data_IF_869896278347
#
_entry.id   IF_869896278347
#
_cell.length_a   1.000
_cell.length_b   1.000
_cell.length_c   1.000
_cell.angle_alpha   90.00
_cell.angle_beta   90.00
_cell.angle_gamma   90.00
#
_symmetry.space_group_name_H-M   'P 1'
#
loop_
_entity.id
_entity.type
_entity.pdbx_description
1 polymer ?
#
# COMPACT_ATOMS: atom_id res chain seq x y z
N UNK A 1 36.31 -32.97 44.09
CA UNK A 1 34.74 -33.30 43.85
C UNK A 1 34.85 -31.95 43.25
N UNK A 2 34.59 -31.25 42.25
CA UNK A 2 34.61 -30.03 41.59
C UNK A 2 33.11 -30.25 41.24
N UNK A 3 32.22 -28.89 41.28
CA UNK A 3 30.54 -28.78 41.57
C UNK A 3 30.45 -28.41 39.79
N UNK A 4 29.29 -29.05 39.35
CA UNK A 4 28.55 -28.38 38.24
C UNK A 4 28.02 -27.44 37.81
N UNK A 5 29.17 -26.58 38.00
CA UNK A 5 29.00 -24.81 37.67
C UNK A 5 30.04 -23.92 36.46
N UNK A 6 30.91 -25.26 36.50
CA UNK A 6 32.00 -24.61 36.08
C UNK A 6 32.55 -25.21 34.30
N UNK A 7 31.44 -26.52 33.89
CA UNK A 7 31.44 -26.53 32.38
C UNK A 7 30.39 -25.81 31.71
N UNK A 8 29.67 -25.03 31.85
CA UNK A 8 29.07 -23.73 31.04
C UNK A 8 29.56 -22.57 31.09
N UNK A 9 30.73 -22.61 30.68
CA UNK A 9 31.55 -21.24 30.72
C UNK A 9 32.55 -21.49 29.65
N UNK A 10 32.35 -22.69 28.80
CA UNK A 10 33.14 -22.55 27.31
C UNK A 10 32.54 -22.81 26.27
N UNK A 11 31.46 -23.08 26.11
CA UNK A 11 30.02 -23.20 24.52
C UNK A 11 29.33 -21.98 24.40
N UNK A 12 29.44 -20.73 24.46
CA UNK A 12 28.94 -19.70 24.75
C UNK A 12 29.83 -18.30 23.54
N UNK A 13 30.61 -18.88 22.88
CA UNK A 13 31.23 -17.62 21.97
C UNK A 13 30.58 -17.84 20.88
N UNK A 14 29.38 -17.92 20.01
CA UNK A 14 29.30 -17.31 19.05
C UNK A 14 28.13 -16.08 18.85
N UNK A 15 28.88 -15.36 19.40
CA UNK A 15 28.55 -13.96 18.94
C UNK A 15 27.70 -13.74 17.83
N UNK A 16 26.33 -14.15 17.72
CA UNK A 16 25.48 -12.97 16.63
C UNK A 16 26.09 -11.45 16.96
N UNK A 17 26.82 -10.69 15.79
CA UNK A 17 26.22 -9.54 16.20
C UNK A 17 25.20 -8.66 16.17
N UNK A 18 24.74 -8.12 16.98
CA UNK A 18 24.28 -6.62 16.90
C UNK A 18 25.04 -5.71 16.64
N UNK A 19 24.70 -4.87 15.73
CA UNK A 19 25.49 -4.09 15.07
C UNK A 19 24.75 -2.45 15.34
N UNK A 20 24.90 -2.39 16.59
CA UNK A 20 24.91 -0.54 16.83
C UNK A 20 26.22 -0.79 17.88
N UNK A 21 26.69 0.36 17.47
CA UNK A 21 28.49 0.75 17.79
C UNK A 21 29.93 0.19 17.59
N UNK A 22 30.48 0.64 15.92
CA UNK A 22 31.84 0.38 15.62
C UNK A 22 31.79 1.32 14.61
N UNK A 23 33.02 1.97 14.69
CA UNK A 23 33.71 2.88 14.01
C UNK A 23 34.27 1.96 12.84
N UNK A 24 33.52 1.78 11.91
CA UNK A 24 33.78 0.60 10.94
C UNK A 24 32.47 0.95 9.82
N UNK A 25 33.08 1.30 8.29
CA UNK A 25 32.20 0.92 7.52
C UNK A 25 31.31 -0.03 7.23
N UNK A 26 30.79 -0.88 7.74
CA UNK A 26 29.83 -2.24 7.41
C UNK A 26 29.26 -1.56 6.33
N UNK A 27 29.68 -2.18 5.26
CA UNK A 27 29.18 -1.93 3.82
C UNK A 27 28.18 -3.46 3.98
N UNK A 28 27.02 -3.42 4.31
CA UNK A 28 25.53 -4.22 4.11
C UNK A 28 25.77 -4.42 2.50
N UNK A 29 25.79 -5.53 2.29
CA UNK A 29 25.90 -5.79 0.49
C UNK A 29 24.66 -6.11 -0.02
N UNK A 30 23.56 -5.63 0.90
CA UNK A 30 21.96 -6.25 -0.06
C UNK A 30 21.73 -5.97 -1.19
N UNK A 31 21.96 -4.57 -1.70
CA UNK A 31 21.62 -4.09 -2.67
C UNK A 31 22.46 -2.86 -2.68
N UNK A 32 23.12 -3.01 -4.15
CA UNK A 32 24.29 -1.90 -5.01
C UNK A 32 23.77 -0.72 -5.41
N UNK A 33 24.13 0.66 -4.55
CA UNK A 33 22.84 1.90 -4.76
C UNK A 33 22.71 1.60 -6.66
N UNK A 34 23.26 1.23 -7.46
CA UNK A 34 22.67 0.95 -9.50
C UNK A 34 21.83 -0.09 -9.37
N UNK A 35 22.32 -1.17 -8.45
CA UNK A 35 22.09 -2.65 -8.93
C UNK A 35 22.82 -2.95 -9.96
N UNK A 36 23.16 -4.54 -9.97
CA UNK A 36 24.14 -4.85 -10.58
C UNK A 36 22.29 -5.23 -11.95
N UNK A 37 22.48 -4.30 -12.77
CA UNK A 37 21.12 -4.72 -13.54
C UNK A 37 21.84 -5.62 -14.65
N UNK A 38 21.56 -7.04 -14.90
CA UNK A 38 21.32 -7.74 -15.88
C UNK A 38 21.62 -7.06 -17.54
N UNK A 39 22.63 -6.52 -17.85
CA UNK A 39 22.63 -6.19 -19.31
C UNK A 39 22.29 -6.66 -20.53
N UNK A 40 21.79 -7.88 -20.17
CA UNK A 40 21.23 -8.60 -21.23
C UNK A 40 19.99 -9.17 -21.00
N UNK A 41 19.08 -8.92 -20.14
CA UNK A 41 17.43 -9.51 -19.55
C UNK A 41 16.98 -8.18 -19.50
N UNK A 42 17.12 -7.27 -19.48
CA UNK A 42 15.86 -6.19 -18.95
C UNK A 42 15.56 -5.22 -19.89
N UNK A 43 14.32 -4.89 -20.41
CA UNK A 43 14.22 -3.36 -21.27
C UNK A 43 14.28 -2.55 -19.92
N UNK A 44 15.10 -1.32 -20.51
CA UNK A 44 15.06 0.07 -20.19
C UNK A 44 13.68 0.67 -20.26
N UNK A 45 13.28 1.33 -19.39
CA UNK A 45 11.76 2.14 -19.63
C UNK A 45 12.15 3.71 -20.43
N UNK A 46 13.57 3.52 -20.25
CA UNK A 46 13.88 4.89 -20.91
C UNK A 46 14.27 4.88 -22.42
N UNK A 47 14.54 3.64 -22.83
CA UNK A 47 14.91 3.40 -24.00
C UNK A 47 13.07 3.21 -24.97
N UNK A 48 12.18 3.26 -24.77
CA UNK A 48 10.65 3.26 -25.04
C UNK A 48 9.84 4.82 -24.62
N UNK A 49 10.29 5.27 -23.31
CA UNK A 49 9.52 6.80 -23.16
C UNK A 49 10.69 7.59 -22.72
N UNK A 50 11.82 7.98 -23.38
CA UNK A 50 12.66 8.62 -23.42
C UNK A 50 12.30 10.46 -22.70
N UNK A 51 11.04 10.67 -22.86
CA UNK A 51 10.44 11.98 -22.68
C UNK A 51 9.64 12.21 -21.59
N UNK A 52 9.73 10.94 -20.72
CA UNK A 52 8.63 11.04 -19.08
C UNK A 52 9.16 12.15 -18.60
N UNK A 53 8.99 13.15 -18.38
CA UNK A 53 9.16 14.45 -17.72
C UNK A 53 8.60 14.44 -16.07
N UNK A 54 9.57 14.79 -15.28
CA UNK A 54 9.47 14.57 -13.97
C UNK A 54 8.43 15.92 -13.32
N UNK A 55 7.75 15.67 -12.40
CA UNK A 55 6.99 16.76 -12.09
C UNK A 55 5.83 17.49 -12.67
N UNK A 56 5.83 16.57 -13.89
CA UNK A 56 4.20 17.07 -14.76
C UNK A 56 2.87 16.42 -14.55
N UNK A 57 2.42 15.64 -13.39
CA UNK A 57 1.57 15.14 -12.98
C UNK A 57 1.65 15.21 -11.36
N UNK A 58 0.07 15.23 -11.04
CA UNK A 58 -0.07 15.56 -9.38
C UNK A 58 -0.15 14.35 -8.65
N UNK A 59 0.44 14.31 -7.57
CA UNK A 59 0.53 13.40 -6.83
C UNK A 59 -1.34 12.51 -6.68
N UNK A 60 -1.15 11.32 -7.13
CA UNK A 60 -2.76 10.57 -6.66
C UNK A 60 -2.40 10.52 -4.86
N UNK A 61 -3.74 10.98 -4.09
CA UNK A 61 -3.95 10.49 -2.66
C UNK A 61 -5.08 9.77 -2.63
N UNK A 62 -4.86 8.63 -2.26
CA UNK A 62 -6.16 7.34 -2.17
C UNK A 62 -7.16 7.76 -1.15
N UNK A 63 -8.49 8.11 -1.17
CA UNK A 63 -9.15 8.22 -1.19
C UNK A 63 -9.41 6.83 0.83
N UNK A 64 -10.05 7.96 1.58
CA UNK A 64 -10.80 7.07 2.49
C UNK A 64 -11.45 5.49 2.01
N UNK A 65 -11.01 4.50 2.38
CA UNK A 65 -12.36 3.88 2.66
C UNK A 65 -13.73 4.04 2.82
N UNK A 66 -14.92 4.07 2.24
CA UNK A 66 -16.21 3.47 1.86
C UNK A 66 -16.96 3.00 3.48
N UNK A 67 -17.59 3.79 4.30
CA UNK A 67 -18.26 2.91 5.19
C UNK A 67 -19.72 2.90 5.04
N UNK A 68 -19.86 1.31 4.96
CA UNK A 68 -21.27 0.80 4.39
C UNK A 68 -22.06 -0.10 5.49
N UNK A 69 -23.33 0.06 5.30
CA UNK A 69 -24.44 -0.67 6.49
C UNK A 69 -23.74 -2.42 5.67
N UNK A 70 -24.19 -3.44 7.13
CA UNK A 70 -24.23 -4.99 6.46
C UNK A 70 -24.97 -5.57 5.36
N UNK A 71 -26.09 -4.76 5.39
CA UNK A 71 -26.78 -5.07 4.26
C UNK A 71 -26.56 -4.81 2.61
N UNK A 72 -26.01 -3.86 2.93
CA UNK A 72 -24.94 -3.62 1.54
C UNK A 72 -23.76 -4.36 1.35
N UNK A 73 -22.89 -5.12 1.76
CA UNK A 73 -21.92 -6.20 1.52
C UNK A 73 -22.70 -7.21 0.21
N UNK A 74 -21.41 -7.14 -0.70
CA UNK A 74 -21.84 -7.70 -1.93
C UNK A 74 -22.12 -9.02 -1.79
N UNK A 75 -22.96 -9.90 -2.45
CA UNK A 75 -23.46 -11.37 -2.73
C UNK A 75 -22.87 -11.47 -3.55
N UNK A 76 -22.91 -12.95 -4.15
CA UNK A 76 -22.19 -13.74 -5.39
C UNK A 76 -22.37 -15.70 -5.37
N UNK A 77 -23.44 -16.17 -5.66
CA UNK A 77 -22.91 -17.49 -5.67
C UNK A 77 -23.53 -18.27 -4.12
N UNK A 78 -21.97 -18.53 -3.81
CA UNK A 78 -21.73 -18.75 -1.93
C UNK A 78 -21.48 -17.81 -1.04
N UNK A 79 -21.24 -16.66 -1.64
CA UNK A 79 -21.11 -15.07 -0.80
C UNK A 79 -21.99 -14.69 -0.09
N UNK A 80 -22.35 -14.96 1.61
CA UNK A 80 -23.41 -14.73 1.97
C UNK A 80 -23.81 -13.13 2.45
N UNK A 81 -24.78 -12.46 2.54
CA UNK A 81 -24.69 -11.13 2.58
C UNK A 81 -24.50 -10.75 4.11
N UNK A 82 -24.95 -11.74 5.00
CA UNK A 82 -24.30 -11.52 6.70
C UNK A 82 -22.66 -11.73 6.79
N UNK A 83 -22.64 -11.00 8.11
CA UNK A 83 -21.36 -11.07 8.52
C UNK A 83 -21.12 -12.71 9.67
N UNK A 84 -20.42 -13.53 9.32
CA UNK A 84 -20.83 -14.97 9.77
C UNK A 84 -19.84 -14.67 11.33
N UNK A 85 -20.07 -14.11 12.42
CA UNK A 85 -19.40 -14.16 13.90
C UNK A 85 -18.28 -15.62 14.27
N UNK A 86 -19.14 -16.56 14.05
CA UNK A 86 -17.90 -17.68 14.51
C UNK A 86 -16.87 -17.83 12.73
N UNK A 87 -16.27 -17.30 12.40
CA UNK A 87 -15.31 -17.31 11.38
C UNK A 87 -13.94 -16.50 12.52
N UNK A 88 -14.63 -15.54 12.87
CA UNK A 88 -13.91 -14.23 13.40
C UNK A 88 -13.65 -14.61 15.34
N UNK A 89 -12.12 -14.79 15.30
CA UNK A 89 -11.82 -14.10 16.74
C UNK A 89 -12.59 -13.00 17.07
N UNK A 90 -13.04 -13.94 18.43
CA UNK A 90 -13.26 -12.90 19.41
C UNK A 90 -14.68 -11.84 18.57
N UNK A 91 -15.17 -12.07 17.77
CA UNK A 91 -16.13 -11.25 17.12
C UNK A 91 -17.43 -10.36 18.19
N UNK A 92 -18.00 -11.25 19.00
CA UNK A 92 -18.99 -10.90 19.83
C UNK A 92 -18.18 -9.89 21.19
N UNK A 93 -16.99 -9.73 21.02
CA UNK A 93 -16.40 -8.99 22.25
C UNK A 93 -15.67 -7.33 21.22
N UNK A 94 -15.81 -7.61 20.04
CA UNK A 94 -15.91 -6.43 19.31
C UNK A 94 -16.62 -6.72 18.31
N UNK A 95 -17.45 -6.33 18.39
CA UNK A 95 -18.32 -6.41 17.09
C UNK A 95 -18.04 -4.73 16.32
N UNK A 96 -18.16 -5.48 14.69
CA UNK A 96 -17.87 -4.47 14.02
C UNK A 96 -18.64 -3.21 14.15
N UNK A 97 -17.93 -1.77 14.25
CA UNK A 97 -18.39 -0.28 14.22
C UNK A 97 -18.32 0.49 12.90
N UNK A 98 -17.19 0.31 12.10
CA UNK A 98 -16.56 0.33 10.63
C UNK A 98 -16.75 -0.98 9.38
N UNK A 99 -18.06 -0.87 8.93
CA UNK A 99 -17.67 -2.29 7.61
C UNK A 99 -17.48 -1.46 6.38
N UNK A 100 -16.78 -1.83 5.59
CA UNK A 100 -15.59 -1.56 5.08
C UNK A 100 -16.07 -2.88 3.15
N UNK A 101 -16.16 -2.57 2.22
CA UNK A 101 -15.47 -3.76 1.26
C UNK A 101 -14.98 -3.45 -0.15
N UNK A 102 -14.18 -3.81 -0.20
CA UNK A 102 -13.25 -4.01 -1.37
C UNK A 102 -13.31 -5.04 -2.39
N UNK A 103 -12.83 -4.29 -3.62
CA UNK A 103 -13.04 -5.65 -4.62
C UNK A 103 -11.67 -5.03 -5.36
N UNK A 104 -10.84 -6.61 -5.79
CA UNK A 104 -9.69 -6.59 -6.11
C UNK A 104 -9.81 -7.01 -7.75
N UNK A 105 -9.42 -5.85 -8.55
CA UNK A 105 -9.58 -5.80 -9.88
C UNK A 105 -8.73 -5.73 -11.11
N UNK A 106 -8.76 -5.97 -11.69
CA UNK A 106 -7.78 -5.73 -13.03
C UNK A 106 -8.67 -4.99 -14.25
N UNK A 107 -7.21 -3.50 -14.48
CA UNK A 107 -7.66 -2.63 -14.97
C UNK A 107 -6.41 -1.86 -15.49
N UNK A 108 -6.71 -0.38 -15.80
CA UNK A 108 -5.71 0.34 -16.34
C UNK A 108 -5.64 1.45 -15.47
N UNK A 109 -3.87 1.79 -14.78
CA UNK A 109 -3.28 3.03 -14.11
C UNK A 109 -2.56 3.58 -15.06
N UNK A 110 -3.27 4.73 -14.64
CA UNK A 110 -1.97 6.03 -15.61
C UNK A 110 -1.20 6.43 -14.54
N UNK A 111 0.40 5.69 -14.98
CA UNK A 111 1.40 5.91 -14.18
C UNK A 111 1.72 7.20 -14.12
N UNK A 112 1.86 7.41 -16.06
CA UNK A 112 1.88 8.90 -16.17
C UNK A 112 1.39 8.90 -17.75
N UNK A 113 1.34 10.10 -18.01
CA UNK A 113 0.57 10.07 -19.33
C UNK A 113 1.24 10.19 -20.52
N UNK A 114 2.64 9.87 -20.38
CA UNK A 114 3.64 9.62 -21.60
C UNK A 114 3.73 8.24 -21.71
N UNK A 115 3.79 7.41 -20.63
CA UNK A 115 3.54 6.11 -20.73
C UNK A 115 2.32 5.63 -21.65
N UNK A 116 1.56 5.85 -20.65
CA UNK A 116 -0.26 5.77 -21.25
C UNK A 116 -0.25 6.04 -22.48
N UNK A 117 -0.38 7.41 -22.92
CA UNK A 117 0.13 7.64 -24.34
C UNK A 117 0.30 6.50 -25.77
N UNK A 118 1.45 5.63 -24.89
CA UNK A 118 1.67 4.86 -25.85
C UNK A 118 0.92 3.60 -25.61
N UNK A 119 0.46 3.37 -24.57
CA UNK A 119 -0.98 2.31 -25.05
C UNK A 119 -1.99 2.39 -25.92
N UNK A 120 -2.48 1.55 -26.74
CA UNK A 120 -3.61 1.75 -27.40
C UNK A 120 -4.99 2.21 -27.03
N UNK A 121 -5.86 2.46 -27.46
CA UNK A 121 -7.72 2.66 -27.19
C UNK A 121 -8.24 3.93 -26.09
N UNK A 122 -7.71 5.30 -26.71
CA UNK A 122 -8.48 6.21 -26.20
C UNK A 122 -9.63 6.80 -25.69
N UNK A 123 -10.31 6.98 -24.47
CA UNK A 123 -11.59 7.72 -23.97
C UNK A 123 -11.46 8.81 -23.62
N UNK A 124 -11.76 10.05 -23.50
CA UNK A 124 -11.67 10.90 -22.49
C UNK A 124 -12.79 11.22 -21.32
N UNK A 125 -12.64 11.53 -20.16
CA UNK A 125 -13.34 10.92 -19.05
C UNK A 125 -14.69 12.36 -18.94
N UNK A 126 -14.05 13.67 -19.33
CA UNK A 126 -15.34 14.33 -19.65
C UNK A 126 -14.70 15.57 -18.55
N UNK A 127 -13.96 15.11 -17.63
CA UNK A 127 -13.32 16.17 -16.35
C UNK A 127 -12.10 17.20 -16.91
N UNK A 128 -10.99 16.56 -18.34
CA UNK A 128 -10.13 16.80 -18.94
C UNK A 128 -9.12 15.86 -18.42
N UNK A 129 -9.76 14.52 -17.92
CA UNK A 129 -8.81 13.47 -17.77
C UNK A 129 -9.24 12.26 -18.73
N UNK A 130 -8.68 11.00 -18.59
CA UNK A 130 -8.95 9.86 -19.76
C UNK A 130 -9.42 8.99 -19.07
N UNK A 131 -10.74 8.32 -19.14
CA UNK A 131 -10.54 6.92 -19.14
C UNK A 131 -10.49 6.30 -19.96
N UNK A 132 -9.66 4.89 -19.64
CA UNK A 132 -9.74 3.67 -20.66
C UNK A 132 -8.14 3.72 -21.27
N UNK A 133 -7.50 4.32 -20.93
CA UNK A 133 -5.71 4.64 -20.59
C UNK A 133 -4.96 4.25 -19.86
N UNK A 134 -3.80 3.47 -20.04
CA UNK A 134 -3.07 2.94 -18.94
C UNK A 134 -2.72 1.97 -18.63
N UNK A 135 -1.37 1.87 -18.11
CA UNK A 135 -0.60 0.65 -17.86
C UNK A 135 -1.27 -0.45 -17.45
N UNK A 136 -1.58 -1.89 -17.72
CA UNK A 136 -2.24 -2.64 -16.81
C UNK A 136 -1.92 -2.75 -15.34
N UNK A 137 -2.87 -2.67 -14.81
CA UNK A 137 -2.88 -2.81 -13.23
C UNK A 137 -3.21 -3.55 -12.14
N UNK A 138 -3.25 -4.29 -10.75
CA UNK A 138 -4.46 -4.99 -10.55
C UNK A 138 -4.56 -3.85 -9.40
N UNK A 139 -5.77 -3.61 -8.95
CA UNK A 139 -5.80 -2.33 -8.23
C UNK A 139 -7.29 -2.80 -6.94
N UNK A 140 -7.30 -1.68 -6.14
CA UNK A 140 -8.30 -2.19 -5.04
C UNK A 140 -9.69 -0.89 -5.38
N UNK A 141 -10.69 -1.18 -5.90
CA UNK A 141 -12.15 -0.08 -5.45
C UNK A 141 -12.43 -0.56 -3.84
N UNK A 142 -13.68 0.28 -3.53
CA UNK A 142 -14.54 0.09 -2.27
C UNK A 142 -15.78 1.17 -2.35
N UNK A 143 -16.76 0.34 -1.74
CA UNK A 143 -17.99 0.81 -1.12
C UNK A 143 -18.85 -0.19 -1.58
N UNK A 144 -20.03 -0.13 -1.84
CA UNK A 144 -21.64 -0.99 -2.16
C UNK A 144 -21.09 -1.52 -3.73
N UNK A 145 -22.15 -2.69 -4.26
CA UNK A 145 -21.78 -3.49 -5.05
C UNK A 145 -23.17 -2.74 -6.19
N UNK A 146 -22.64 -1.37 -6.93
CA UNK A 146 -23.47 -0.85 -7.64
C UNK A 146 -23.40 -1.69 -8.96
N UNK A 147 -23.29 -2.92 -9.38
CA UNK A 147 -23.14 -3.35 -10.72
C UNK A 147 -22.50 -2.85 -11.89
N UNK A 148 -22.13 -1.32 -11.75
CA UNK A 148 -20.96 -0.58 -12.28
C UNK A 148 -19.79 0.22 -11.96
N UNK A 149 -18.71 -0.91 -12.50
CA UNK A 149 -17.53 -0.21 -12.47
C UNK A 149 -17.40 0.85 -12.26
N UNK A 150 -17.18 1.90 -11.37
CA UNK A 150 -17.68 3.57 -11.85
C UNK A 150 -18.50 4.04 -11.66
N UNK A 151 -19.50 4.27 -11.12
CA UNK A 151 -19.45 6.03 -10.45
C UNK A 151 -20.28 7.04 -9.18
N UNK A 152 -19.76 7.45 -8.43
CA UNK A 152 -20.30 8.34 -7.68
C UNK A 152 -19.41 9.62 -7.15
N UNK A 153 -19.60 10.10 -6.46
CA UNK A 153 -18.69 11.65 -6.45
C UNK A 153 -17.64 11.21 -5.73
N UNK A 154 -17.71 10.41 -4.56
CA UNK A 154 -15.88 9.63 -4.28
C UNK A 154 -16.89 7.96 -4.64
N UNK A 155 -16.98 7.35 -5.55
CA UNK A 155 -17.72 6.59 -5.84
C UNK A 155 -16.46 4.87 -5.41
N UNK A 156 -17.01 3.93 -5.96
CA UNK A 156 -15.93 2.43 -5.76
C UNK A 156 -14.60 3.17 -6.89
N UNK A 157 -13.65 4.05 -6.79
CA UNK A 157 -12.60 4.20 -7.56
C UNK A 157 -11.65 3.65 -7.41
N UNK A 158 -11.36 2.48 -8.38
CA UNK A 158 -10.40 1.13 -8.44
C UNK A 158 -9.17 2.27 -8.84
N UNK A 159 -8.06 2.01 -7.72
CA UNK A 159 -7.15 2.63 -7.47
C UNK A 159 -6.19 1.92 -7.35
N UNK A 160 -4.74 2.45 -7.10
CA UNK A 160 -3.73 1.41 -7.02
C UNK A 160 -2.78 2.66 -6.50
N UNK A 161 -2.06 3.30 -5.26
CA UNK A 161 -2.63 2.52 -4.24
C UNK A 161 -4.31 2.43 -3.83
N UNK A 162 -4.81 1.30 -3.42
CA UNK A 162 -5.84 1.23 -2.92
C UNK A 162 -6.40 2.43 -2.11
N UNK A 163 -7.31 2.47 -1.52
CA UNK A 163 -8.34 3.19 -0.43
C UNK A 163 -7.50 3.40 0.61
N UNK A 164 -7.60 3.99 1.60
CA UNK A 164 -6.86 4.11 2.74
C UNK A 164 -7.63 3.86 4.22
N UNK A 165 -7.55 2.76 4.60
CA UNK A 165 -8.17 2.40 5.82
C UNK A 165 -8.11 3.31 7.32
N UNK A 166 -9.05 3.98 7.41
CA UNK A 166 -8.99 5.02 8.20
C UNK A 166 -9.22 4.30 9.83
N UNK A 167 -8.84 4.29 10.68
CA UNK A 167 -8.92 3.34 11.69
C UNK A 167 -9.09 3.91 12.89
N UNK A 168 -9.41 3.46 14.14
CA UNK A 168 -9.52 4.12 15.24
C UNK A 168 -9.04 2.91 16.33
N UNK A 169 -8.45 3.09 17.13
CA UNK A 169 -8.14 1.89 18.59
C UNK A 169 -9.36 2.41 19.01
N UNK A 170 -9.92 0.92 19.40
CA UNK A 170 -11.34 0.84 20.58
C UNK A 170 -12.68 0.69 19.85
N UNK A 171 -12.48 1.04 18.26
CA UNK A 171 -13.22 0.53 17.25
C UNK A 171 -13.15 -0.28 16.06
N UNK A 172 -13.70 -1.65 16.73
CA UNK A 172 -13.84 -2.42 15.04
C UNK A 172 -13.71 -2.20 14.29
N UNK A 173 -12.96 -3.06 12.61
CA UNK A 173 -12.89 -2.60 11.81
C UNK A 173 -13.61 -3.77 10.91
N UNK A 174 -14.26 -4.14 10.21
CA UNK A 174 -14.73 -5.10 9.72
C UNK A 174 -14.50 -5.14 7.51
N UNK A 175 -13.99 -5.77 6.99
CA UNK A 175 -13.31 -5.58 5.33
C UNK A 175 -13.93 -6.73 5.12
N UNK A 176 -14.91 -6.96 4.15
CA UNK A 176 -15.11 -7.73 3.26
C UNK A 176 -14.14 -7.62 1.80
N UNK A 177 -13.20 -8.29 1.66
CA UNK A 177 -12.46 -8.30 0.12
C UNK A 177 -12.73 -9.35 -0.93
N UNK A 178 -13.50 -9.04 -2.37
CA UNK A 178 -13.73 -9.85 -2.57
C UNK A 178 -12.48 -9.81 -3.94
N UNK A 179 -12.60 -11.27 -4.71
CA UNK A 179 -11.59 -11.49 -5.66
C UNK A 179 -12.41 -11.62 -6.94
N UNK A 180 -11.90 -10.44 -7.57
CA UNK A 180 -12.32 -10.26 -8.93
C UNK A 180 -11.76 -9.82 -10.02
N UNK A 181 -10.40 -10.36 -9.94
CA UNK A 181 -9.83 -10.36 -10.83
C UNK A 181 -10.05 -11.61 -11.98
N UNK A 182 -9.67 -11.19 -13.13
CA UNK A 182 -10.12 -12.68 -14.34
C UNK A 182 -9.06 -13.70 -14.16
N UNK A 183 -9.98 -14.87 -14.52
CA UNK A 183 -9.22 -15.78 -14.93
C UNK A 183 -7.83 -16.06 -15.14
N UNK A 184 -6.55 -17.17 -14.62
CA UNK A 184 -5.42 -16.51 -15.15
C UNK A 184 -5.00 -17.07 -16.54
N UNK A 185 -6.01 -17.66 -17.34
CA UNK A 185 -5.97 -17.22 -18.69
C UNK A 185 -6.73 -16.15 -19.32
N UNK A 186 -7.13 -15.33 -18.92
CA UNK A 186 -7.97 -14.15 -19.20
C UNK A 186 -7.08 -13.07 -18.67
N UNK A 187 -6.19 -13.12 -17.93
CA UNK A 187 -5.86 -12.27 -17.18
C UNK A 187 -4.52 -11.26 -17.99
N UNK A 188 -4.89 -9.98 -18.16
CA UNK A 188 -4.08 -8.93 -18.77
C UNK A 188 -2.50 -8.43 -18.17
N UNK A 189 -2.56 -8.41 -17.00
CA UNK A 189 -1.47 -8.22 -16.48
C UNK A 189 -0.23 -9.22 -16.75
N UNK A 190 0.97 -9.08 -17.07
CA UNK A 190 1.69 -9.60 -17.53
C UNK A 190 2.90 -10.57 -16.30
N UNK A 191 2.11 -10.27 -14.93
CA UNK A 191 3.42 -10.37 -13.63
C UNK A 191 1.87 -10.75 -12.87
N UNK A 192 2.20 -11.41 -11.46
CA UNK A 192 1.70 -11.86 -10.84
C UNK A 192 0.78 -13.39 -10.75
N UNK A 193 0.23 -13.74 -9.99
CA UNK A 193 -1.25 -14.52 -9.85
C UNK A 193 -2.16 -14.22 -9.66
N UNK A 194 -3.45 -14.52 -10.44
CA UNK A 194 -4.70 -13.80 -9.95
C UNK A 194 -5.67 -14.51 -8.47
N UNK A 195 -4.75 -14.79 -7.25
CA UNK A 195 -4.69 -15.50 -6.28
C UNK A 195 -4.51 -14.56 -5.07
N UNK A 196 -5.03 -13.96 -4.21
CA UNK A 196 -4.62 -13.20 -3.33
C UNK A 196 -5.13 -12.99 -1.96
N UNK A 197 -3.67 -12.63 -0.99
CA UNK A 197 -4.04 -13.20 0.67
C UNK A 197 -3.55 -11.32 0.89
N UNK A 198 -4.54 -10.71 1.53
CA UNK A 198 -3.75 -9.22 1.97
C UNK A 198 -3.85 -8.84 3.82
N UNK A 199 -2.31 -8.92 3.64
CA UNK A 199 -1.90 -8.83 4.93
C UNK A 199 -2.01 -7.40 5.38
N UNK A 200 -2.50 -7.00 6.96
CA UNK A 200 -2.01 -5.45 7.39
C UNK A 200 -1.21 -5.42 8.01
N UNK A 201 -0.64 -5.12 7.32
CA UNK A 201 1.43 -4.75 7.68
C UNK A 201 1.04 -4.01 9.39
N UNK A 202 2.05 -4.59 10.22
CA UNK A 202 2.41 -4.55 11.30
C UNK A 202 1.31 -4.44 12.61
N UNK A 203 -0.29 -4.46 11.80
CA UNK A 203 -1.39 -4.75 12.57
C UNK A 203 -1.16 -5.90 13.88
N UNK A 204 -1.86 -5.67 15.14
CA UNK A 204 -2.30 -6.85 15.83
C UNK A 204 -3.57 -7.52 15.81
N UNK A 205 -3.58 -8.33 14.90
CA UNK A 205 -5.03 -9.10 14.39
C UNK A 205 -4.76 -10.11 14.67
N UNK A 206 -6.11 -11.25 14.01
CA UNK A 206 -6.66 -12.04 14.92
C UNK A 206 -5.62 -13.00 13.69
N UNK A 207 -5.49 -14.21 13.55
CA UNK A 207 -4.51 -15.07 12.73
C UNK A 207 -5.25 -15.43 11.35
N UNK A 208 -6.79 -14.96 11.37
CA UNK A 208 -7.76 -15.52 9.99
C UNK A 208 -8.09 -14.28 9.42
N UNK A 209 -7.86 -13.04 9.90
CA UNK A 209 -7.63 -11.70 9.43
C UNK A 209 -6.18 -10.74 9.10
N UNK A 210 -4.79 -11.47 9.22
CA UNK A 210 -3.36 -11.16 9.17
C UNK A 210 -3.32 -11.70 7.69
N UNK A 211 -3.43 -12.35 6.60
CA UNK A 211 -3.24 -12.56 5.62
C UNK A 211 -2.14 -13.55 5.40
N UNK A 212 -2.28 -14.70 6.27
CA UNK A 212 -1.34 -15.66 5.91
C UNK A 212 -1.46 -16.63 4.57
N UNK A 213 0.01 -16.21 3.96
CA UNK A 213 0.01 -16.66 2.30
C UNK A 213 -0.52 -17.88 1.99
N UNK A 214 -1.04 -19.20 3.01
CA UNK A 214 -1.70 -19.81 2.01
C UNK A 214 -3.37 -20.19 2.18
N UNK A 215 -3.65 -18.75 2.88
CA UNK A 215 -4.95 -18.48 3.14
C UNK A 215 -5.27 -17.26 2.10
N UNK A 216 -5.45 -17.72 0.82
CA UNK A 216 -5.88 -16.99 -0.37
C UNK A 216 -6.58 -17.37 -0.96
N UNK A 217 -7.57 -16.06 -1.54
CA UNK A 217 -8.78 -16.20 -2.02
C UNK A 217 -8.20 -16.19 -3.72
N UNK A 218 -8.91 -17.59 -4.28
CA UNK A 218 -9.50 -18.12 -5.92
C UNK A 218 -10.05 -16.53 -6.46
N UNK A 219 -10.12 -16.51 -7.87
CA UNK A 219 -11.06 -15.77 -8.68
C UNK A 219 -12.45 -16.36 -8.13
N UNK A 220 -13.10 -15.53 -7.90
CA UNK A 220 -14.74 -15.46 -7.43
C UNK A 220 -14.76 -15.24 -6.03
N UNK A 221 -13.86 -15.88 -5.04
CA UNK A 221 -13.81 -15.81 -3.84
C UNK A 221 -14.03 -14.55 -2.91
N UNK A 222 -14.28 -14.40 -1.86
CA UNK A 222 -14.18 -13.40 -0.81
C UNK A 222 -13.19 -13.98 0.54
N UNK A 223 -12.94 -12.79 1.23
CA UNK A 223 -12.35 -13.22 2.58
C UNK A 223 -12.46 -11.96 3.61
N UNK A 224 -13.50 -12.02 4.94
CA UNK A 224 -13.91 -11.75 5.70
C UNK A 224 -12.84 -11.27 6.32
N UNK A 225 -12.37 -9.84 6.72
CA UNK A 225 -11.06 -9.28 7.58
C UNK A 225 -11.82 -8.88 8.92
N UNK A 226 -11.76 -9.13 10.14
CA UNK A 226 -12.19 -8.82 10.96
C UNK A 226 -10.67 -8.19 12.02
N UNK A 227 -10.34 -7.14 12.16
CA UNK A 227 -9.76 -6.05 13.41
C UNK A 227 -10.41 -5.49 14.31
N UNK A 228 -10.31 -6.12 15.66
CA UNK A 228 -10.79 -5.95 16.98
C UNK A 228 -10.06 -4.49 17.07
N UNK A 229 -9.14 -4.15 16.56
CA UNK A 229 -8.82 -2.65 17.05
C UNK A 229 -8.15 -2.32 18.38
N UNK A 230 -7.64 -3.17 18.79
CA UNK A 230 -6.88 -3.35 20.17
C UNK A 230 -5.73 -3.00 20.48
N UNK A 231 -5.18 -2.89 21.47
CA UNK A 231 -3.70 -2.56 21.76
C UNK A 231 -3.18 -3.64 21.71
N UNK A 232 -2.04 -4.18 21.80
CA UNK A 232 -1.50 -5.15 21.62
C UNK A 232 -1.28 -5.22 23.27
N UNK A 233 -1.75 -6.32 24.25
CA UNK A 233 -1.55 -6.55 25.47
C UNK A 233 -2.15 -5.80 26.26
N UNK A 234 -3.15 -4.70 25.87
CA UNK A 234 -4.12 -3.87 26.33
C UNK A 234 -2.87 -2.63 26.72
N UNK A 235 -1.72 -2.81 25.75
CA UNK A 235 -0.47 -1.54 26.24
C UNK A 235 -0.24 -0.29 25.32
N UNK A 236 -0.69 0.95 26.10
CA UNK A 236 -1.04 2.24 24.94
C UNK A 236 0.11 2.49 24.65
N UNK A 237 1.34 1.81 24.40
CA UNK A 237 2.90 1.95 24.14
C UNK A 237 2.89 0.98 23.08
N UNK A 238 2.07 0.57 22.33
CA UNK A 238 1.84 -0.28 21.21
C UNK A 238 0.97 0.04 20.38
N UNK A 239 0.63 0.85 20.73
CA UNK A 239 0.01 2.10 19.76
C UNK A 239 0.86 2.28 18.22
N UNK A 240 0.10 2.01 17.30
CA UNK A 240 1.00 1.98 15.69
C UNK A 240 -0.21 2.59 15.23
N UNK A 241 0.36 3.84 14.49
CA UNK A 241 -0.07 4.85 13.25
C UNK A 241 -0.05 5.19 11.84
N UNK A 242 0.78 4.40 11.19
CA UNK A 242 1.14 3.93 9.82
C UNK A 242 2.03 3.05 9.81
N UNK A 243 0.65 2.04 9.05
CA UNK A 243 0.28 1.01 8.75
C UNK A 243 -0.08 1.07 7.08
N UNK A 244 -0.24 -0.31 6.33
CA UNK A 244 -0.11 -0.32 5.20
C UNK A 244 -0.95 -1.94 4.49
N UNK A 245 -1.78 -2.21 3.87
CA UNK A 245 -2.20 -3.37 3.62
C UNK A 245 -1.54 -3.88 2.28
N UNK A 246 -1.41 -5.18 1.74
CA UNK A 246 -1.04 -5.71 0.50
C UNK A 246 -1.15 -6.80 0.53
N UNK A 247 -0.73 -7.42 -0.84
CA UNK A 247 -0.82 -9.14 -1.26
C UNK A 247 0.46 -9.76 -0.28
N UNK A 248 0.06 -10.87 0.07
CA UNK A 248 1.11 -11.70 0.65
C UNK A 248 0.90 -13.11 0.18
N UNK A 249 0.61 -13.41 -0.79
CA UNK A 249 0.41 -14.87 -1.10
C UNK A 249 1.56 -16.04 -1.73
N UNK A 250 1.56 -16.72 -1.18
CA UNK A 250 2.68 -17.06 -1.27
C UNK A 250 3.32 -17.14 -2.77
N UNK A 251 4.45 -17.65 -2.90
CA UNK A 251 5.22 -17.42 -3.95
C UNK A 251 5.15 -16.01 -5.19
N UNK A 252 3.97 -15.70 -4.48
CA UNK A 252 3.32 -14.76 -5.67
C UNK A 252 3.35 -12.98 -5.37
N UNK A 253 3.83 -13.12 -3.80
CA UNK A 253 3.71 -11.60 -3.13
C UNK A 253 4.44 -10.52 -3.59
N UNK A 254 5.79 -10.91 -4.27
CA UNK A 254 6.63 -9.54 -5.12
C UNK A 254 6.10 -9.23 -5.84
N UNK A 255 5.62 -9.90 -6.92
CA UNK A 255 5.06 -10.02 -8.41
C UNK A 255 3.21 -9.03 -8.37
N UNK A 256 2.47 -9.41 -6.70
CA UNK A 256 0.95 -9.03 -7.25
C UNK A 256 1.23 -7.93 -6.34
N UNK A 257 2.16 -7.41 -5.21
CA UNK A 257 2.02 -6.43 -5.05
C UNK A 257 2.66 -4.90 -6.46
N UNK A 258 3.84 -5.78 -7.22
CA UNK A 258 4.50 -4.81 -7.93
C UNK A 258 2.93 -4.97 -9.18
N UNK A 259 2.16 -5.64 -9.46
CA UNK A 259 1.45 -5.93 -9.92
C UNK A 259 0.41 -4.65 -9.64
N UNK A 260 0.16 -4.18 -8.66
CA UNK A 260 -0.82 -2.61 -7.68
C UNK A 260 -1.01 -3.26 -6.63
N UNK A 261 -1.01 -4.57 -6.00
CA UNK A 261 -1.60 -4.40 -4.63
C UNK A 261 -1.28 -4.75 -3.68
N UNK A 262 -1.26 -3.20 -3.33
CA UNK A 262 -0.75 -2.39 -1.98
C UNK A 262 -1.59 -1.03 -1.70
N UNK A 263 -1.99 -0.89 -0.26
CA UNK A 263 -2.69 0.66 0.14
C UNK A 263 -2.68 0.66 1.30
N UNK A 264 -2.65 1.97 1.89
CA UNK A 264 -2.39 2.87 3.05
C UNK A 264 -3.64 1.87 4.21
N UNK A 265 -3.01 2.07 5.12
CA UNK A 265 -4.08 2.05 6.43
C UNK A 265 -3.08 3.15 7.36
N UNK A 266 -4.14 3.92 8.39
CA UNK A 266 -3.58 5.04 9.16
C UNK A 266 -4.78 4.49 10.70
N UNK A 267 -3.91 4.28 11.80
CA UNK A 267 -4.77 4.31 12.45
C UNK A 267 -4.26 5.30 14.07
N UNK A 268 -5.65 5.92 14.33
CA UNK A 268 -5.64 7.01 15.30
C UNK A 268 -5.90 6.55 16.38
N UNK A 269 -5.74 6.71 17.69
CA UNK A 269 -5.62 7.12 19.19
C UNK A 269 -6.29 8.35 19.87
N UNK A 270 -6.73 8.32 20.74
CA UNK A 270 -7.12 9.26 22.28
C UNK A 270 -6.09 10.22 22.01
N UNK A 271 -4.62 10.15 21.53
CA UNK A 271 -3.20 11.08 21.61
C UNK A 271 -2.99 11.68 20.07
N UNK A 272 -2.85 10.30 19.22
CA UNK A 272 -3.07 11.25 17.71
C UNK A 272 -4.54 11.07 17.46
N UNK A 273 -4.91 11.95 17.30
CA UNK A 273 -6.53 12.16 16.91
C UNK A 273 -6.88 12.06 15.50
N UNK A 274 -5.82 12.45 15.11
CA UNK A 274 -5.43 13.13 13.48
C UNK A 274 -6.54 14.56 13.15
N UNK A 275 -6.40 15.13 14.01
CA UNK A 275 -7.32 16.12 13.60
C UNK A 275 -6.09 17.57 14.55
N UNK A 276 -5.69 18.47 13.79
CA UNK A 276 -4.83 19.33 14.21
C UNK A 276 -5.35 20.29 15.30
N UNK A 277 -6.73 20.53 15.00
CA UNK A 277 -7.48 21.52 15.93
C UNK A 277 -8.14 20.84 17.15
N UNK A 278 -7.67 19.38 17.72
CA UNK A 278 -8.31 18.62 18.78
C UNK A 278 -8.00 19.34 19.51
N UNK A 279 -9.24 20.06 20.73
CA UNK A 279 -8.59 20.71 22.19
C UNK A 279 -8.93 19.75 23.21
N UNK A 280 -8.78 18.47 23.34
CA UNK A 280 -8.67 17.50 24.43
C UNK A 280 -7.09 17.61 24.76
N UNK A 281 -7.54 17.32 26.19
CA UNK A 281 -6.42 17.47 26.78
C UNK A 281 -5.14 16.31 26.54
N UNK A 282 -4.84 16.42 25.81
CA UNK A 282 -3.10 15.23 25.65
C UNK A 282 -3.35 15.07 23.99
N UNK A 283 -4.23 15.38 23.59
CA UNK A 283 -4.10 15.12 21.78
C UNK A 283 -2.83 15.98 21.47
N UNK A 284 -2.17 15.57 20.86
CA UNK A 284 -0.83 16.01 19.85
C UNK A 284 -0.73 17.19 18.66
N UNK A 285 -1.89 17.04 18.61
CA UNK A 285 -2.95 18.30 17.28
C UNK A 285 -1.39 18.02 16.16
N UNK A 286 -1.13 16.75 15.57
CA UNK A 286 -0.08 16.79 14.36
C UNK A 286 -1.25 17.47 13.25
N UNK A 287 -0.09 17.75 12.25
CA UNK A 287 -1.15 18.29 10.91
C UNK A 287 -1.96 17.00 10.39
N UNK A 288 -3.37 17.56 10.30
CA UNK A 288 -4.20 16.26 10.02
C UNK A 288 -5.75 17.03 10.33
N UNK A 289 -7.17 17.01 9.33
CA UNK A 289 -8.22 17.12 9.76
C UNK A 289 -8.79 15.91 9.38
N UNK A 290 -8.61 14.62 8.98
CA UNK A 290 -9.74 13.43 8.63
C UNK A 290 -10.76 14.16 7.50
N UNK A 291 -10.33 15.24 7.12
CA UNK A 291 -10.97 14.90 5.39
C UNK A 291 -10.39 14.12 4.36
N UNK A 292 -10.44 13.32 3.70
CA UNK A 292 -10.01 12.07 3.20
C UNK A 292 -10.63 12.57 1.86
N UNK A 293 -9.65 12.75 0.33
CA UNK A 293 -10.12 12.82 -0.76
C UNK A 293 -10.32 14.79 -1.24
N UNK A 294 -9.75 14.68 -2.84
CA UNK A 294 -9.86 15.87 -2.98
C UNK A 294 -8.28 16.35 -4.05
N UNK A 295 -8.53 17.68 -4.81
CA UNK A 295 -7.33 18.23 -5.55
C UNK A 295 -7.13 19.09 -4.39
N UNK A 296 -8.30 20.09 -4.32
CA UNK A 296 -7.53 21.21 -3.59
C UNK A 296 -6.28 21.14 -2.11
N UNK A 297 -5.63 22.01 -2.42
CA UNK A 297 -4.54 22.16 -1.51
C UNK A 297 -4.76 22.00 0.14
N UNK A 298 -5.01 20.94 0.29
CA UNK A 298 -4.54 20.73 1.51
C UNK A 298 -5.81 19.29 1.67
N UNK A 299 -6.46 18.96 0.87
CA UNK A 299 -7.58 17.57 1.29
C UNK A 299 -7.18 16.20 0.83
N UNK A 300 -5.96 16.04 1.57
CA UNK A 300 -5.71 14.29 1.75
C UNK A 300 -5.14 14.51 3.09
N UNK A 301 -6.26 14.11 3.32
CA UNK A 301 -6.34 14.23 5.00
C UNK A 301 -6.04 15.23 6.25
N UNK A 302 -5.89 16.65 5.40
CA UNK A 302 -5.91 17.69 6.13
C UNK A 302 -4.50 18.57 6.36
N UNK A 303 -3.48 17.90 5.32
CA UNK A 303 -2.02 18.34 5.42
C UNK A 303 -1.16 16.74 6.67
N UNK A 304 -2.07 15.62 6.18
CA UNK A 304 -1.51 14.42 6.93
C UNK A 304 -1.29 13.32 5.65
N UNK A 305 -0.36 13.35 4.99
CA UNK A 305 0.12 12.74 3.54
C UNK A 305 0.54 11.40 3.54
N UNK A 306 0.54 10.68 3.21
CA UNK A 306 0.91 9.16 3.16
C UNK A 306 1.40 8.92 1.12
N UNK A 307 2.74 8.82 1.69
CA UNK A 307 4.04 8.41 0.29
C UNK A 307 4.25 7.01 0.35
N UNK A 308 3.26 6.66 -1.12
CA UNK A 308 4.01 5.14 -1.10
C UNK A 308 5.07 5.16 -1.85
N UNK A 309 6.47 5.38 -1.68
CA UNK A 309 7.28 5.23 -2.50
C UNK A 309 7.33 3.55 -2.98
N UNK A 310 7.83 3.14 -4.47
CA UNK A 310 7.74 2.32 -5.31
C UNK A 310 8.46 2.76 -6.28
N UNK A 311 9.44 1.69 -7.17
CA UNK A 311 9.75 1.40 -8.79
C UNK A 311 9.22 0.78 -9.39
N UNK A 312 9.21 1.59 -10.95
CA UNK A 312 8.54 0.25 -11.79
C UNK A 312 8.94 0.33 -12.69
N UNK A 313 9.08 -0.59 -13.83
CA UNK A 313 10.10 -0.87 -14.99
C UNK A 313 8.97 -0.77 -16.07
N UNK A 314 8.98 -0.76 -17.31
CA UNK A 314 7.72 -0.38 -18.23
C UNK A 314 7.83 -1.84 -19.69
N UNK A 315 6.95 -2.38 -20.10
CA UNK A 315 7.51 -2.54 -21.43
C UNK A 315 7.18 -1.81 -22.66
N UNK A 316 8.18 -1.81 -23.68
CA UNK A 316 7.58 -1.20 -24.74
C UNK A 316 5.75 -0.38 -25.38
N UNK A 317 4.85 -1.54 -25.01
CA UNK A 317 3.71 -1.40 -24.47
C UNK A 317 3.22 -0.59 -23.41
N UNK A 318 4.09 -0.13 -22.42
CA UNK A 318 3.62 0.71 -21.67
C UNK A 318 3.29 -0.08 -20.48
N UNK A 319 2.77 -1.32 -20.06
CA UNK A 319 2.63 -2.24 -19.27
C UNK A 319 4.00 -2.58 -18.33
N UNK A 320 3.68 -2.19 -16.88
CA UNK A 320 4.43 -3.10 -16.02
C UNK A 320 5.27 -4.54 -15.98
N UNK A 321 6.81 -4.85 -16.22
CA UNK A 321 7.41 -5.71 -16.60
C UNK A 321 8.44 -6.23 -15.04
N UNK A 322 7.92 -7.40 -14.66
CA UNK A 322 9.00 -8.30 -13.58
C UNK A 322 9.70 -9.30 -14.04
N UNK A 323 11.36 -9.45 -14.05
CA UNK A 323 11.82 -10.83 -14.23
C UNK A 323 11.80 -11.90 -12.91
N UNK A 324 11.32 -12.60 -12.54
CA UNK A 324 11.25 -13.26 -11.59
C UNK A 324 12.25 -14.28 -11.55
N UNK A 325 14.03 -14.19 -12.40
CA UNK A 325 14.82 -14.27 -12.25
C UNK A 325 15.90 -13.46 -11.50
N UNK A 326 15.31 -12.22 -11.34
CA UNK A 326 15.90 -11.10 -10.79
C UNK A 326 16.34 -11.81 -8.72
N UNK A 327 16.64 -12.82 -8.46
CA UNK A 327 17.10 -13.49 -7.43
C UNK A 327 17.60 -12.65 -6.38
N UNK A 328 18.32 -11.39 -6.80
CA UNK A 328 18.82 -10.39 -5.74
C UNK A 328 18.22 -9.28 -5.60
N UNK A 329 17.21 -9.48 -6.11
CA UNK A 329 15.98 -8.31 -6.22
C UNK A 329 15.77 -7.58 -7.23
N UNK A 330 14.45 -7.31 -7.43
CA UNK A 330 13.72 -6.58 -8.77
C UNK A 330 13.92 -5.13 -8.48
N UNK A 331 14.46 -4.57 -9.56
CA UNK A 331 14.48 -2.87 -9.60
C UNK A 331 14.09 -2.34 -10.70
N UNK A 332 12.70 -1.56 -10.39
CA UNK A 332 11.85 -0.15 -11.06
C UNK A 332 13.39 1.00 -11.66
N UNK A 333 12.89 1.29 -13.17
CA UNK A 333 13.73 2.44 -13.12
C UNK A 333 13.31 3.92 -13.53
N UNK A 334 11.79 3.74 -13.18
CA UNK A 334 10.69 4.91 -12.65
C UNK A 334 10.41 4.85 -11.57
N UNK A 335 10.98 5.79 -10.75
CA UNK A 335 10.68 5.82 -9.49
C UNK A 335 8.94 6.54 -9.18
N UNK A 336 8.20 6.10 -8.34
CA UNK A 336 7.03 6.06 -7.99
C UNK A 336 6.75 6.89 -6.75
N UNK A 337 5.96 7.60 -6.56
CA UNK A 337 5.21 8.20 -5.04
C UNK A 337 3.49 8.10 -5.37
N UNK A 338 3.11 7.15 -5.17
CA UNK A 338 1.49 6.70 -4.81
C UNK A 338 1.39 5.92 -6.11
N UNK A 339 2.18 5.43 -6.68
CA UNK A 339 1.96 4.96 -8.26
C UNK A 339 2.05 5.85 -9.34
N UNK A 340 2.12 7.38 -9.01
CA UNK A 340 2.39 8.25 -10.32
C UNK A 340 3.98 8.43 -10.20
N UNK A 341 4.29 8.45 -11.92
CA UNK A 341 5.88 8.63 -11.72
C UNK A 341 6.24 10.09 -11.42
N UNK A 342 7.47 10.52 -10.74
CA UNK A 342 7.78 11.44 -10.31
C UNK A 342 6.90 12.62 -9.94
N UNK A 343 5.65 12.32 -8.99
CA UNK A 343 4.77 13.36 -9.56
C UNK A 343 4.78 14.79 -8.59
N UNK A 344 4.06 15.50 -8.86
CA UNK A 344 4.41 16.75 -8.02
C UNK A 344 2.86 17.27 -6.87
N UNK A 345 3.08 17.77 -5.95
CA UNK A 345 2.24 18.05 -4.59
C UNK A 345 2.11 19.91 -4.68
N UNK A 346 1.13 20.58 -5.12
CA UNK A 346 1.10 22.13 -4.47
C UNK A 346 1.31 21.50 -2.87
N UNK A 347 1.41 22.94 -2.47
CA UNK A 347 1.94 22.81 -0.76
C UNK A 347 1.55 24.38 -0.79
N UNK A 348 0.88 24.57 0.45
CA UNK A 348 0.94 26.13 1.71
C UNK A 348 2.02 25.96 2.09
N UNK A 349 2.60 27.22 2.52
CA UNK A 349 3.79 27.54 3.17
C UNK A 349 3.65 27.28 4.94
N UNK A 350 3.22 26.02 5.30
CA UNK A 350 2.69 25.04 6.50
C UNK A 350 3.52 24.03 6.76
N UNK A 351 3.32 23.65 8.18
CA UNK A 351 3.45 22.01 8.94
C UNK A 351 2.89 21.14 7.74
N UNK A 352 3.53 20.28 7.23
CA UNK A 352 2.94 18.67 6.93
C UNK A 352 3.49 17.65 7.78
N UNK A 353 2.07 16.42 8.09
CA UNK A 353 2.79 15.47 8.04
C UNK A 353 3.16 14.40 6.62
N UNK A 354 3.89 13.61 6.69
CA UNK A 354 4.38 12.26 5.40
C UNK A 354 4.80 11.50 6.75
N UNK A 355 3.92 10.63 5.93
CA UNK A 355 3.81 8.94 5.85
C UNK A 355 4.21 8.50 5.38
N UNK A 356 5.72 8.12 4.85
CA UNK A 356 6.37 7.47 4.02
C UNK A 356 6.53 5.84 4.24
N UNK A 357 6.05 5.09 2.86
CA UNK A 357 6.65 3.83 3.05
C UNK A 357 7.34 3.23 2.08
N UNK A 358 7.81 2.11 2.59
CA UNK A 358 9.02 1.72 1.14
C UNK A 358 7.94 0.41 0.76
N UNK A 359 7.20 0.56 -0.14
CA UNK A 359 6.26 -0.21 -0.59
C UNK A 359 6.59 -1.38 -2.24
N UNK A 360 7.84 -1.11 -2.53
CA UNK A 360 8.63 -1.67 -3.57
C UNK A 360 9.46 -2.86 -3.37
N UNK A 361 9.26 -3.85 -4.27
CA UNK A 361 9.88 -5.10 -3.36
C UNK A 361 11.51 -5.28 -3.29
N UNK A 362 12.06 -4.18 -4.07
CA UNK A 362 13.62 -4.21 -3.58
C UNK A 362 14.44 -3.12 -3.09
N UNK A 363 14.06 -1.81 -3.97
CA UNK A 363 14.55 -0.45 -3.55
C UNK A 363 14.86 -0.39 -1.95
N UNK A 364 15.96 0.56 -1.84
CA UNK A 364 15.82 1.03 0.01
C UNK A 364 16.44 2.69 -0.42
N UNK A 365 15.93 3.50 0.03
CA UNK A 365 15.58 4.75 -0.56
C UNK A 365 16.20 5.70 0.57
N UNK A 366 17.58 6.64 0.23
CA UNK A 366 17.75 7.72 0.97
C UNK A 366 17.47 8.87 1.01
N UNK A 367 16.38 9.55 1.79
CA UNK A 367 15.71 10.98 1.39
C UNK A 367 16.34 12.12 1.71
N UNK A 368 15.79 13.04 1.04
CA UNK A 368 16.55 14.11 1.22
C UNK A 368 15.27 15.36 0.69
N UNK A 369 15.12 16.67 1.85
CA UNK A 369 14.41 18.01 0.82
C UNK A 369 15.70 18.65 0.90
N UNK A 370 15.78 19.00 -0.53
CA UNK A 370 16.52 20.54 -1.41
C UNK A 370 15.62 21.08 -2.03
N UNK A 371 15.88 22.73 -2.15
CA UNK A 371 15.67 23.62 -2.99
C UNK A 371 16.41 23.58 -4.20
N UNK A 372 15.47 23.31 -5.35
CA UNK A 372 15.87 22.63 -6.77
C UNK A 372 16.70 24.25 -7.49
N UNK A 373 16.83 25.15 -6.72
CA UNK A 373 17.63 26.39 -6.87
C UNK A 373 18.93 26.39 -6.29
N UNK A 374 18.92 25.23 -5.34
CA UNK A 374 20.22 25.53 -4.60
C UNK A 374 20.21 24.18 -4.00
N UNK A 375 20.91 22.90 -5.23
CA UNK A 375 20.69 21.67 -4.81
C UNK A 375 21.97 21.71 -3.67
N UNK A 376 23.02 22.24 -3.05
CA UNK A 376 23.76 21.59 -1.99
C UNK A 376 23.07 21.97 -0.35
N UNK A 377 22.04 22.74 -0.01
CA UNK A 377 21.39 23.23 0.96
C UNK A 377 20.40 22.34 1.31
N UNK A 378 20.49 21.21 1.80
CA UNK A 378 19.25 20.43 2.71
C UNK A 378 18.25 21.38 3.19
N UNK A 379 17.16 21.33 2.81
CA UNK A 379 16.28 21.36 4.06
C UNK A 379 15.45 20.69 4.82
N UNK A 380 15.72 20.88 6.49
CA UNK A 380 15.43 20.41 7.25
C UNK A 380 16.38 20.21 8.36
#
# INVERSE_FOLDING_TARGET
>A
MIKRRNFIKASALLTVPAIFGGSGVANAQLCRPTGNRAVTTEPDSATFFPNVQPYTQALFIPPAMVDIPESELATSGTIPQEINPNKHQRYNEFPAEQIHQQFVEEGHWNYHDEITRGTQGQVPDGNGGFTGKGSVAWMYSGGPDDGVGVEGEFGSILSTPGPTMVAHYGKPVFIRRLNRLPDAADVMMPVGYPAVSTHLHNAHTASESDGYPMDFMQVGDHWDHHYAMYLARNDPKEALASLWYHDHMIDFTATNVYAGLSGLAIFYDDIDTGNENDTAAGALRLPGNLEFGGDDEGNANGYDISLLLHDVRFSADGNPTYNVFDTDGHLGDFLTVNRKVMPFMNVKPRKYRFRVYDGGPSRFYELALYNTADRDTQIG
#
